data_IF_364532742544
#
_entry.id   IF_364532742544
#
_cell.length_a   1.000
_cell.length_b   1.000
_cell.length_c   1.000
_cell.angle_alpha   90.00
_cell.angle_beta   90.00
_cell.angle_gamma   90.00
#
_symmetry.space_group_name_H-M   'P 1'
#
loop_
_entity.id
_entity.type
_entity.pdbx_description
1 polymer ?
#
# COMPACT_ATOMS: atom_id res chain seq x y z
N UNK A 1 -15.91 1.70 -1.92
CA UNK A 1 -15.03 0.24 -1.92
C UNK A 1 -14.14 0.11 -1.01
N UNK A 2 -13.77 -0.94 -0.66
CA UNK A 2 -13.20 -1.65 0.38
C UNK A 2 -11.42 -1.37 -0.11
N UNK A 3 -10.89 -0.44 -0.10
CA UNK A 3 -9.20 -0.27 -0.30
C UNK A 3 -7.91 -0.90 0.53
N UNK A 4 -7.25 -1.50 0.04
CA UNK A 4 -6.12 -2.47 0.75
C UNK A 4 -5.22 -2.12 0.67
N UNK A 5 -4.16 -1.62 1.53
CA UNK A 5 -2.78 -1.22 0.99
C UNK A 5 -1.92 -2.07 1.23
N UNK A 6 -1.17 -2.42 -0.09
CA UNK A 6 -0.49 -3.56 0.17
C UNK A 6 1.56 -3.03 0.55
N UNK A 7 2.19 -2.39 1.22
CA UNK A 7 2.87 -1.97 1.37
C UNK A 7 4.34 -2.88 1.74
N UNK A 8 5.12 -2.46 0.76
CA UNK A 8 6.28 -3.64 0.16
C UNK A 8 7.71 -2.37 0.55
N UNK A 9 8.74 -2.73 0.58
CA UNK A 9 10.06 -1.92 0.17
C UNK A 9 10.40 -1.92 -1.07
N UNK A 10 9.97 -2.84 -1.78
CA UNK A 10 10.52 -2.79 -3.56
C UNK A 10 8.95 -1.90 -4.15
N UNK A 11 9.83 -0.71 -4.91
CA UNK A 11 8.84 0.25 -5.62
C UNK A 11 8.34 -0.10 -6.52
N UNK A 12 8.51 -1.44 -7.24
CA UNK A 12 7.85 -2.54 -8.48
C UNK A 12 7.63 -3.28 -8.44
N UNK A 13 6.14 -3.41 -8.43
CA UNK A 13 5.14 -4.40 -7.98
C UNK A 13 5.49 -6.01 -8.98
N UNK A 14 5.98 -5.91 -10.22
CA UNK A 14 6.02 -6.48 -10.73
C UNK A 14 7.56 -7.45 -10.73
N UNK A 15 7.76 -7.35 -9.46
CA UNK A 15 9.53 -8.28 -8.92
C UNK A 15 8.78 -8.73 -7.82
N UNK A 16 7.48 -8.46 -7.42
CA UNK A 16 6.83 -8.89 -6.23
C UNK A 16 5.90 -10.18 -6.27
N UNK A 17 6.18 -11.62 -6.13
CA UNK A 17 4.86 -12.79 -6.96
C UNK A 17 3.75 -12.48 -5.51
N UNK A 18 4.24 -12.26 -4.45
CA UNK A 18 3.08 -11.70 -3.29
C UNK A 18 2.24 -11.17 -3.87
N UNK A 19 2.37 -9.96 -4.78
CA UNK A 19 1.77 -9.01 -5.06
C UNK A 19 0.37 -9.39 -5.79
N UNK A 20 0.89 -10.33 -6.83
CA UNK A 20 0.14 -10.81 -7.98
C UNK A 20 -0.88 -11.60 -7.12
N UNK A 21 -0.94 -12.52 -6.55
CA UNK A 21 -1.61 -13.30 -5.30
C UNK A 21 -2.53 -12.02 -4.54
N UNK A 22 -1.96 -11.27 -4.17
CA UNK A 22 -3.11 -10.47 -3.29
C UNK A 22 -3.85 -10.00 -4.31
N UNK A 23 -3.23 -8.93 -5.41
CA UNK A 23 -4.05 -8.49 -6.42
C UNK A 23 -5.38 -8.99 -6.44
N UNK A 24 -4.99 -11.06 -7.19
CA UNK A 24 -6.03 -11.63 -8.00
C UNK A 24 -6.82 -12.14 -6.94
N UNK A 25 -6.67 -12.64 -5.58
CA UNK A 25 -7.51 -12.53 -4.85
C UNK A 25 -8.47 -10.88 -3.97
N UNK A 26 -8.19 -10.13 -3.94
CA UNK A 26 -8.49 -9.04 -3.84
C UNK A 26 -9.69 -8.46 -5.12
N UNK A 27 -9.51 -8.91 -6.46
CA UNK A 27 -10.17 -8.65 -7.47
C UNK A 27 -11.29 -9.76 -7.18
N UNK A 28 -11.24 -10.95 -7.01
CA UNK A 28 -12.00 -12.10 -6.59
C UNK A 28 -12.94 -11.81 -5.80
N UNK A 29 -12.48 -10.82 -4.30
CA UNK A 29 -13.46 -10.70 -2.86
C UNK A 29 -13.88 -9.16 -3.46
N UNK A 30 -13.93 -8.50 -4.37
CA UNK A 30 -14.34 -7.06 -5.08
C UNK A 30 -13.88 -6.07 -4.25
N UNK A 31 -12.83 -6.33 -3.84
CA UNK A 31 -11.97 -4.83 -3.26
C UNK A 31 -10.67 -4.34 -4.04
N UNK A 32 -10.51 -3.42 -3.77
CA UNK A 32 -9.58 -2.67 -4.88
C UNK A 32 -8.60 -3.10 -3.48
N UNK A 33 -7.17 -3.14 -4.51
CA UNK A 33 -5.46 -3.39 -3.43
C UNK A 33 -4.62 -2.50 -4.37
N UNK A 34 -3.99 -1.76 -3.65
CA UNK A 34 -3.35 -0.14 -3.81
C UNK A 34 -1.87 -0.76 -3.13
N UNK A 35 -1.20 -1.11 -4.38
CA UNK A 35 0.83 -1.45 -3.86
C UNK A 35 1.11 -0.57 -3.86
N UNK A 36 2.01 -0.07 -2.74
CA UNK A 36 3.33 0.96 -2.45
C UNK A 36 3.88 0.61 -1.51
N UNK A 37 5.29 1.87 -1.98
CA UNK A 37 6.05 1.67 -0.67
C UNK A 37 6.47 2.63 0.09
N UNK A 38 6.78 3.30 0.80
CA UNK A 38 6.92 4.16 1.99
C UNK A 38 7.33 5.38 1.35
N UNK A 39 8.05 5.55 0.59
CA UNK A 39 8.65 6.99 -0.40
C UNK A 39 7.47 7.38 -1.03
N UNK A 40 6.24 6.48 -1.48
CA UNK A 40 5.44 6.85 -2.46
C UNK A 40 4.15 7.32 -1.85
N UNK A 41 4.34 7.99 -0.13
CA UNK A 41 3.00 8.35 0.34
C UNK A 41 3.03 9.95 0.37
N UNK A 42 2.12 11.02 -0.03
CA UNK A 42 2.39 12.38 0.33
C UNK A 42 1.20 12.77 1.39
N UNK A 43 1.66 12.87 2.46
CA UNK A 43 1.38 12.94 3.58
C UNK A 43 0.73 14.80 3.54
N UNK A 44 1.11 15.60 2.59
CA UNK A 44 0.53 17.17 2.51
C UNK A 44 -0.83 17.30 1.99
N UNK A 45 -0.96 16.21 0.87
CA UNK A 45 -1.81 16.00 0.09
C UNK A 45 -2.82 14.76 0.05
N UNK A 46 -2.34 14.10 1.39
CA UNK A 46 -3.00 12.80 1.81
C UNK A 46 -3.15 11.53 0.60
N UNK A 47 -2.22 11.80 0.11
CA UNK A 47 -2.24 10.65 -1.58
C UNK A 47 -1.23 9.88 -1.31
N UNK A 48 -1.58 8.73 -2.63
CA UNK A 48 -0.44 7.59 -2.64
C UNK A 48 -0.18 7.15 -3.94
N UNK A 49 0.89 7.51 -4.44
CA UNK A 49 1.42 7.37 -5.90
C UNK A 49 1.98 5.91 -5.87
N UNK A 50 0.87 5.03 -5.97
CA UNK A 50 1.40 3.66 -5.70
C UNK A 50 0.98 2.84 -7.73
N UNK A 51 0.77 1.28 -7.01
CA UNK A 51 0.11 0.64 -7.84
C UNK A 51 -0.93 -0.42 -8.07
N UNK A 52 -1.96 -0.19 -9.00
CA UNK A 52 -3.01 -0.69 -8.92
C UNK A 52 -2.95 -2.20 -10.09
N UNK A 53 -3.21 -4.02 -10.12
CA UNK A 53 -3.48 -4.42 -11.14
C UNK A 53 -4.42 -4.50 -12.01
N UNK A 54 -4.59 -4.37 -12.97
CA UNK A 54 -5.92 -4.53 -13.75
C UNK A 54 -5.33 -4.53 -15.59
N UNK A 55 -5.96 -5.83 -15.78
CA UNK A 55 -5.87 -6.04 -17.42
C UNK A 55 -4.24 -6.88 -17.93
N UNK A 56 -4.25 -7.36 -16.71
CA UNK A 56 -2.69 -8.11 -16.56
C UNK A 56 -1.24 -7.48 -15.93
N UNK A 57 -1.58 -5.96 -16.27
CA UNK A 57 -0.18 -5.37 -15.84
C UNK A 57 -1.06 -4.26 -14.37
N UNK A 58 0.53 -3.82 -13.98
CA UNK A 58 0.46 -2.99 -12.92
C UNK A 58 0.31 -1.87 -13.38
N UNK A 59 -0.54 -0.57 -12.84
CA UNK A 59 -0.57 0.38 -13.38
C UNK A 59 -0.43 1.76 -12.69
N UNK A 60 0.26 2.80 -12.69
CA UNK A 60 0.20 3.96 -11.67
C UNK A 60 -0.55 4.41 -11.28
N UNK A 61 -1.08 4.60 -10.13
CA UNK A 61 -2.32 5.74 -9.71
C UNK A 61 -1.69 6.18 -8.67
N UNK A 62 -2.64 7.78 -8.61
CA UNK A 62 -2.72 8.62 -7.67
C UNK A 62 -3.97 8.04 -6.74
N UNK A 63 -3.70 7.56 -5.48
CA UNK A 63 -4.75 7.10 -4.70
C UNK A 63 -5.28 8.04 -3.41
N UNK A 64 -6.15 8.00 -2.90
CA UNK A 64 -6.74 7.82 -1.69
C UNK A 64 -5.83 7.26 -0.33
N UNK A 65 -5.55 7.37 0.42
CA UNK A 65 -5.09 6.63 1.89
C UNK A 65 -6.26 5.22 1.64
N UNK A 66 -5.21 3.84 1.86
CA UNK A 66 -6.13 2.66 1.99
C UNK A 66 -6.90 2.79 3.27
N UNK A 67 -7.98 1.94 3.31
CA UNK A 67 -8.75 1.81 4.63
C UNK A 67 -8.00 0.73 5.54
N UNK A 68 -7.26 -0.05 5.14
CA UNK A 68 -6.32 -1.38 5.80
C UNK A 68 -4.81 -1.39 5.00
N UNK A 69 -3.90 -1.73 6.28
CA UNK A 69 -2.76 -1.89 5.33
C UNK A 69 -2.28 -2.93 5.81
N UNK A 70 -1.86 -3.89 4.85
CA UNK A 70 -1.10 -5.43 4.91
C UNK A 70 0.64 -5.00 4.85
N UNK A 71 0.79 -5.34 5.50
CA UNK A 71 2.51 -4.37 5.61
C UNK A 71 3.09 -6.40 5.48
N UNK A 72 4.00 -6.24 4.81
CA UNK A 72 4.34 -7.44 3.87
C UNK A 72 6.17 -7.23 4.10
N UNK A 73 6.69 -5.87 4.75
CA UNK A 73 8.38 -6.01 5.11
C UNK A 73 8.58 -6.39 6.12
N UNK A 74 9.35 -6.29 6.56
CA UNK A 74 10.25 -6.57 7.87
C UNK A 74 9.95 -5.41 9.28
N UNK A 75 9.28 -5.67 9.68
CA UNK A 75 8.88 -4.43 11.05
C UNK A 75 10.25 -3.92 11.31
N UNK A 76 11.50 -4.21 11.67
CA UNK A 76 12.58 -3.89 11.90
C UNK A 76 13.13 -3.15 10.84
N UNK A 77 13.31 -3.22 9.82
CA UNK A 77 13.85 -2.51 8.81
C UNK A 77 12.81 -1.69 8.24
N UNK A 78 11.45 -1.83 8.64
CA UNK A 78 10.58 -0.03 8.25
C UNK A 78 10.77 0.36 9.48
N UNK A 79 10.81 -0.03 10.65
CA UNK A 79 10.87 0.85 11.71
C UNK A 79 12.40 1.87 12.01
N UNK A 80 13.16 1.01 11.19
CA UNK A 80 14.88 1.98 10.65
C UNK A 80 14.30 3.36 10.33
N UNK A 81 13.46 3.24 9.29
CA UNK A 81 13.36 4.53 8.53
C UNK A 81 12.27 5.38 9.22
N UNK A 82 13.16 6.49 9.34
CA UNK A 82 12.01 8.15 9.79
C UNK A 82 10.51 7.61 9.30
N UNK A 83 10.89 7.74 7.73
CA UNK A 83 9.97 8.08 7.06
C UNK A 83 8.60 6.82 7.55
N UNK A 84 8.92 5.69 7.47
CA UNK A 84 8.22 4.41 7.33
C UNK A 84 7.46 4.35 9.17
N UNK A 85 7.93 5.00 9.99
CA UNK A 85 7.74 5.47 11.68
C UNK A 85 6.80 6.56 11.30
N UNK A 86 6.89 7.58 10.52
CA UNK A 86 6.15 8.18 10.30
C UNK A 86 4.45 8.37 9.63
N UNK A 87 4.67 7.21 8.57
CA UNK A 87 3.73 6.20 7.68
C UNK A 87 2.60 5.59 8.75
N UNK A 88 3.81 4.86 9.80
CA UNK A 88 2.93 3.74 10.56
C UNK A 88 1.82 5.09 11.42
N UNK A 89 2.61 6.08 11.86
CA UNK A 89 1.29 6.59 13.46
C UNK A 89 0.26 7.39 12.28
N UNK A 90 1.08 8.02 11.06
CA UNK A 90 -0.37 8.46 10.46
C UNK A 90 -1.61 7.72 9.96
N UNK A 91 -1.07 6.59 9.63
CA UNK A 91 -2.42 4.94 9.22
C UNK A 91 -2.57 4.77 10.10
N UNK A 92 -1.97 4.50 11.67
CA UNK A 92 -2.76 4.14 12.75
C UNK A 92 -3.75 5.07 13.54
N UNK A 93 -3.35 6.29 13.31
CA UNK A 93 -3.84 7.67 13.41
C UNK A 93 -5.24 7.42 12.82
N UNK A 94 -5.42 6.59 11.28
CA UNK A 94 -6.79 6.85 10.90
C UNK A 94 -7.72 5.62 10.92
N UNK A 95 -6.75 4.39 11.43
CA UNK A 95 -7.60 3.42 11.89
C UNK A 95 -8.00 3.38 12.99
N UNK A 96 -7.40 4.14 14.02
CA UNK A 96 -7.99 3.91 15.70
C UNK A 96 -8.60 5.44 15.62
N UNK A 97 -9.39 5.94 14.65
CA UNK A 97 -9.89 7.26 14.72
C UNK A 97 -11.45 6.79 14.43
N UNK A 98 -11.96 6.57 15.93
CA UNK A 98 -13.54 6.43 16.24
C UNK A 98 -14.04 7.23 17.00
#
# INVERSE_FOLDING_TARGET
MILIGFLHQCRNPRHVVKAYAFASVAKAEGVELLYFSPKQVNFKKHTISGYMYENGDWHKVESRFPDVIYNTGSPEKLERNHWTITIWNSIYDLFNWK
#
